data_IF_742929892078
#
_entry.id   IF_742929892078
#
_cell.length_a   1.000
_cell.length_b   1.000
_cell.length_c   1.000
_cell.angle_alpha   90.00
_cell.angle_beta   90.00
_cell.angle_gamma   90.00
#
_symmetry.space_group_name_H-M   'P 1'
#
loop_
_entity.id
_entity.type
_entity.pdbx_description
1 polymer ?
#
# COMPACT_ATOMS: atom_id res chain seq x y z
N UNK A 1 -48.60 -0.67 -29.90
CA UNK A 1 -47.84 -0.20 -30.33
C UNK A 1 -47.22 0.49 -27.99
N UNK A 2 -46.20 0.90 -28.29
CA UNK A 2 -45.95 1.16 -27.29
C UNK A 2 -45.30 -0.12 -25.86
N UNK A 3 -44.38 -1.15 -26.26
CA UNK A 3 -43.95 -1.35 -25.19
C UNK A 3 -42.58 -2.68 -25.72
N UNK A 4 -41.68 -1.91 -26.10
CA UNK A 4 -40.55 -2.81 -26.51
C UNK A 4 -39.40 -1.39 -26.76
N UNK A 5 -39.03 -0.64 -25.68
CA UNK A 5 -38.12 0.87 -26.16
C UNK A 5 -37.21 0.31 -24.53
N UNK A 6 -37.65 -0.39 -23.36
CA UNK A 6 -37.06 -0.02 -22.50
C UNK A 6 -36.07 -0.97 -21.98
N UNK A 7 -36.17 -2.45 -22.30
CA UNK A 7 -34.53 -3.27 -22.49
C UNK A 7 -33.77 -3.42 -22.73
N UNK A 8 -33.27 -2.27 -23.41
CA UNK A 8 -32.07 -1.99 -24.44
C UNK A 8 -31.44 -1.08 -23.39
N UNK A 9 -31.97 -0.21 -21.95
CA UNK A 9 -30.32 0.85 -21.92
C UNK A 9 -30.04 0.20 -20.19
N UNK A 10 -30.32 -1.24 -19.91
CA UNK A 10 -29.85 -1.57 -18.70
C UNK A 10 -28.76 -2.66 -18.66
N UNK A 11 -28.01 -2.79 -20.35
CA UNK A 11 -27.02 -3.51 -20.62
C UNK A 11 -25.57 -2.81 -21.03
N UNK A 12 -25.26 -1.47 -20.88
CA UNK A 12 -24.77 -0.98 -21.67
C UNK A 12 -23.92 -0.07 -20.23
N UNK A 13 -24.40 -0.31 -18.85
CA UNK A 13 -23.46 -0.08 -17.95
C UNK A 13 -22.42 -1.05 -17.23
N UNK A 14 -22.60 -1.68 -17.42
CA UNK A 14 -21.74 -2.89 -17.13
C UNK A 14 -20.35 -3.17 -18.00
N UNK A 15 -20.21 -2.64 -18.85
CA UNK A 15 -19.01 -2.72 -19.49
C UNK A 15 -18.27 -1.39 -19.77
N UNK A 16 -18.10 -0.92 -18.27
CA UNK A 16 -16.71 0.14 -18.93
C UNK A 16 -16.00 0.17 -17.45
N UNK A 17 -16.14 -0.98 -16.75
CA UNK A 17 -15.05 -0.85 -15.71
C UNK A 17 -14.37 -2.93 -16.05
N UNK A 18 -13.19 -2.01 -16.91
CA UNK A 18 -11.90 -3.25 -16.69
C UNK A 18 -10.96 -2.96 -17.84
N UNK A 19 -10.44 -2.03 -17.98
CA UNK A 19 -9.48 -2.08 -19.15
C UNK A 19 -8.44 -2.28 -18.78
N UNK A 20 -8.25 -3.46 -18.31
CA UNK A 20 -7.00 -4.19 -18.68
C UNK A 20 -6.21 -4.16 -19.79
N UNK A 21 -4.97 -3.74 -19.39
CA UNK A 21 -3.97 -3.94 -20.72
C UNK A 21 -4.74 -4.96 -21.79
N UNK A 22 -4.59 -4.73 -23.03
CA UNK A 22 -4.88 -5.74 -24.14
C UNK A 22 -3.47 -7.02 -24.40
N UNK A 23 -3.78 -7.82 -24.11
CA UNK A 23 -2.74 -9.27 -24.35
C UNK A 23 -3.02 -9.00 -25.51
N UNK A 24 -1.66 -8.84 -26.17
CA UNK A 24 -1.62 -8.75 -27.86
C UNK A 24 -1.36 -10.72 -28.13
N UNK A 25 -2.93 -11.01 -28.62
CA UNK A 25 -2.59 -12.76 -28.99
C UNK A 25 -2.29 -13.15 -30.36
N UNK A 26 -1.02 -12.85 -30.80
CA UNK A 26 -1.12 -13.40 -32.06
C UNK A 26 -0.80 -15.08 -32.76
N UNK A 27 -1.67 -15.27 -33.15
CA UNK A 27 -2.24 -16.76 -33.77
C UNK A 27 -1.52 -17.23 -34.74
N UNK A 28 -0.37 -17.85 -34.11
CA UNK A 28 0.81 -18.30 -35.87
C UNK A 28 0.02 -20.72 -35.82
N UNK A 29 -0.51 -20.40 -37.36
CA UNK A 29 -1.10 -21.25 -37.31
C UNK A 29 -0.38 -23.08 -38.07
N UNK A 30 1.25 -22.53 -37.53
CA UNK A 30 1.70 -23.44 -38.19
C UNK A 30 3.15 -24.36 -37.28
N UNK A 31 2.67 -24.38 -35.86
CA UNK A 31 3.43 -25.05 -34.42
C UNK A 31 2.18 -25.34 -33.70
N UNK A 32 2.18 -26.33 -33.48
CA UNK A 32 1.34 -26.98 -31.95
C UNK A 32 2.03 -27.19 -30.56
N UNK A 33 2.37 -25.54 -30.70
CA UNK A 33 3.47 -24.88 -29.84
C UNK A 33 2.73 -23.51 -29.56
N UNK A 34 1.71 -23.71 -28.08
CA UNK A 34 1.09 -21.88 -27.72
C UNK A 34 2.36 -21.56 -27.08
N UNK A 35 3.31 -20.87 -27.33
CA UNK A 35 4.22 -19.75 -26.97
C UNK A 35 2.90 -18.61 -26.47
N UNK A 36 2.70 -19.16 -24.88
CA UNK A 36 1.91 -17.49 -24.05
C UNK A 36 2.84 -17.02 -24.05
N UNK A 37 2.82 -15.61 -25.11
CA UNK A 37 3.86 -14.88 -24.46
C UNK A 37 3.92 -14.38 -23.03
N UNK A 38 5.36 -14.13 -22.99
CA UNK A 38 5.51 -13.57 -21.59
C UNK A 38 4.40 -12.81 -21.00
N UNK A 39 3.39 -13.61 -20.05
CA UNK A 39 2.58 -13.13 -19.38
C UNK A 39 3.15 -11.91 -18.36
N UNK A 40 3.21 -10.64 -18.90
CA UNK A 40 3.95 -9.50 -17.67
C UNK A 40 3.61 -10.02 -16.01
N UNK A 41 4.27 -10.27 -15.41
CA UNK A 41 3.97 -10.56 -14.17
C UNK A 41 3.03 -8.99 -13.63
N UNK A 42 1.89 -9.41 -13.08
CA UNK A 42 1.15 -8.45 -12.34
C UNK A 42 2.14 -7.43 -11.50
N UNK A 43 2.23 -6.12 -12.29
CA UNK A 43 2.84 -4.83 -11.50
C UNK A 43 2.22 -4.07 -11.01
N UNK A 44 2.81 -3.52 -10.15
CA UNK A 44 1.82 -2.11 -9.69
C UNK A 44 1.77 -0.73 -10.23
N UNK A 45 3.28 -1.12 -10.92
CA UNK A 45 3.73 0.15 -11.96
C UNK A 45 2.55 0.40 -13.25
N UNK A 46 2.08 1.49 -13.34
CA UNK A 46 1.21 1.90 -14.46
C UNK A 46 0.10 1.69 -14.09
N UNK A 47 -0.42 1.65 -12.59
CA UNK A 47 -2.08 1.18 -12.42
C UNK A 47 -2.40 2.45 -11.50
N UNK A 48 -3.52 2.94 -12.05
CA UNK A 48 -4.03 3.64 -11.21
C UNK A 48 -5.53 2.84 -10.15
N UNK A 49 -5.31 2.77 -8.92
CA UNK A 49 -6.13 1.79 -7.89
C UNK A 49 -7.26 2.75 -7.11
N UNK A 50 -8.23 2.23 -7.04
CA UNK A 50 -9.37 3.32 -6.25
C UNK A 50 -9.93 2.37 -5.18
N UNK A 51 -9.95 2.90 -3.80
CA UNK A 51 -10.07 1.98 -2.81
C UNK A 51 -10.60 2.80 -1.61
N UNK A 52 -10.63 1.76 -0.51
CA UNK A 52 -10.78 2.16 0.83
C UNK A 52 -9.29 2.06 1.43
N UNK A 53 -9.56 3.69 2.11
CA UNK A 53 -8.77 3.43 3.15
C UNK A 53 -8.71 3.84 4.66
N UNK A 54 -8.37 2.73 5.35
CA UNK A 54 -8.29 3.13 7.50
C UNK A 54 -6.91 3.43 7.75
N UNK A 55 -6.65 2.91 8.45
CA UNK A 55 -5.68 3.79 9.83
C UNK A 55 -5.47 2.63 10.91
N UNK A 56 -3.98 2.11 11.27
CA UNK A 56 -3.39 1.38 11.88
C UNK A 56 -2.25 2.05 12.38
N UNK A 57 -1.72 1.47 13.51
CA UNK A 57 -0.43 1.89 13.97
C UNK A 57 -0.64 3.20 14.82
N UNK A 58 -0.75 3.49 15.73
CA UNK A 58 -0.78 4.65 16.56
C UNK A 58 0.77 5.31 17.18
N UNK A 59 1.54 5.75 15.71
CA UNK A 59 2.94 5.94 16.15
C UNK A 59 3.66 6.48 17.01
N UNK A 60 4.24 5.61 17.85
CA UNK A 60 5.46 5.54 18.71
C UNK A 60 4.78 5.73 20.41
N UNK A 61 3.70 6.18 20.30
CA UNK A 61 3.01 6.63 21.77
C UNK A 61 2.58 4.98 22.70
N UNK A 62 2.62 4.05 21.38
CA UNK A 62 1.67 3.14 21.89
C UNK A 62 3.26 1.98 21.59
N UNK A 63 4.13 2.36 21.99
CA UNK A 63 5.25 1.15 22.54
C UNK A 63 4.78 0.62 23.72
N UNK A 64 3.72 0.94 24.51
CA UNK A 64 3.30 0.10 25.57
C UNK A 64 1.86 -0.12 25.52
N UNK A 65 1.50 -0.97 23.86
CA UNK A 65 0.18 -2.05 23.99
C UNK A 65 -0.93 -1.41 23.52
N UNK A 66 -0.42 -0.69 22.63
CA UNK A 66 -2.01 -0.73 21.46
C UNK A 66 -2.16 -1.82 20.85
N UNK A 67 -3.44 -1.74 20.83
CA UNK A 67 -4.21 -3.09 19.84
C UNK A 67 -3.59 -3.61 18.73
N UNK A 68 -3.15 -2.21 17.84
CA UNK A 68 -2.44 -2.36 16.59
C UNK A 68 -0.86 -1.92 16.23
N UNK A 69 -0.01 -2.21 17.10
CA UNK A 69 1.40 -1.97 16.78
C UNK A 69 1.72 -1.33 15.39
N UNK A 70 2.61 -0.35 15.06
CA UNK A 70 3.37 -0.44 13.92
C UNK A 70 4.47 -1.51 13.68
N UNK A 71 4.77 -1.67 12.50
CA UNK A 71 5.87 -2.71 11.96
C UNK A 71 6.36 -2.68 11.68
N UNK A 72 7.32 -1.93 12.97
CA UNK A 72 9.43 -1.42 12.86
C UNK A 72 10.51 -2.40 13.03
N UNK A 73 9.66 -3.63 13.40
CA UNK A 73 10.87 -4.74 13.32
C UNK A 73 11.72 -4.93 15.04
N UNK A 74 12.64 -5.89 15.00
CA UNK A 74 12.82 -6.41 16.18
C UNK A 74 13.70 -5.11 17.05
N UNK A 75 14.71 -4.56 16.09
CA UNK A 75 15.45 -3.54 16.23
C UNK A 75 15.03 -2.27 17.11
N UNK A 76 13.66 -1.94 16.77
CA UNK A 76 13.03 -0.85 17.43
C UNK A 76 11.81 -1.47 18.88
N UNK A 77 12.18 -2.62 18.99
CA UNK A 77 11.08 -3.42 20.29
C UNK A 77 9.75 -3.38 19.48
N UNK A 78 9.72 -3.23 18.30
CA UNK A 78 8.45 -3.52 17.42
C UNK A 78 8.23 -4.80 17.07
N UNK A 79 6.39 -4.62 16.64
CA UNK A 79 6.14 -6.21 15.63
C UNK A 79 6.69 -6.45 14.18
N UNK A 80 6.25 -7.06 14.10
CA UNK A 80 6.75 -7.33 12.30
C UNK A 80 5.49 -7.54 11.66
N UNK A 81 5.77 -6.23 10.40
CA UNK A 81 4.77 -6.36 9.08
C UNK A 81 4.62 -8.19 8.48
N UNK A 82 4.25 -8.20 8.31
CA UNK A 82 4.13 -9.50 6.88
C UNK A 82 5.47 -9.26 6.20
N UNK A 83 5.73 -8.08 5.69
CA UNK A 83 6.80 -7.85 4.55
C UNK A 83 8.37 -8.29 5.24
N UNK A 84 8.18 -8.09 6.84
CA UNK A 84 9.44 -8.33 7.50
C UNK A 84 10.77 -8.92 6.47
N UNK A 85 10.40 -10.43 6.48
CA UNK A 85 11.49 -11.58 5.92
C UNK A 85 10.62 -11.92 4.89
N UNK A 86 9.68 -11.45 3.94
CA UNK A 86 8.84 -11.71 2.47
C UNK A 86 10.02 -11.81 1.29
N UNK A 87 11.21 -11.01 1.44
CA UNK A 87 11.99 -11.42 0.06
C UNK A 87 12.93 -12.44 0.44
N UNK A 88 13.37 -12.91 1.41
CA UNK A 88 13.95 -13.71 2.15
C UNK A 88 15.18 -12.87 3.16
N UNK A 89 16.28 -13.47 3.93
CA UNK A 89 16.85 -13.14 5.18
C UNK A 89 17.40 -12.23 5.29
N UNK A 90 18.07 -12.07 4.53
CA UNK A 90 18.54 -10.91 3.92
C UNK A 90 18.22 -9.18 3.32
N UNK A 91 16.71 -9.34 2.81
CA UNK A 91 15.99 -7.96 2.52
C UNK A 91 15.54 -7.86 3.55
N UNK A 92 15.45 -7.55 4.87
CA UNK A 92 14.57 -7.17 5.56
C UNK A 92 13.93 -6.03 5.03
N UNK A 93 12.79 -6.09 4.84
CA UNK A 93 12.06 -4.62 5.00
C UNK A 93 11.19 -3.90 6.37
N UNK A 94 11.98 -2.30 6.89
CA UNK A 94 10.91 -1.91 7.73
C UNK A 94 10.79 -0.71 7.17
N UNK A 95 9.80 0.32 7.56
CA UNK A 95 9.26 1.65 7.29
C UNK A 95 10.60 2.38 7.24
N UNK A 96 10.80 2.90 6.30
CA UNK A 96 11.69 4.23 6.23
C UNK A 96 11.25 5.64 6.90
N UNK A 97 10.26 5.37 7.08
CA UNK A 97 9.26 6.64 7.40
C UNK A 97 8.43 5.58 8.64
N UNK A 98 9.01 5.95 10.01
CA UNK A 98 7.63 4.81 11.24
C UNK A 98 6.41 5.74 11.21
N UNK A 99 5.77 6.89 10.66
CA UNK A 99 4.97 7.71 10.40
C UNK A 99 4.22 7.74 9.41
N UNK A 100 4.76 7.09 8.29
CA UNK A 100 4.01 6.72 6.84
C UNK A 100 4.63 4.92 6.12
N UNK A 101 3.82 4.19 6.55
CA UNK A 101 3.97 2.98 6.42
C UNK A 101 2.63 2.40 6.04
N UNK A 102 1.63 1.31 5.20
CA UNK A 102 0.87 0.99 5.10
C UNK A 102 0.92 -0.43 4.83
N UNK A 103 -0.07 -1.27 5.13
CA UNK A 103 -0.59 -2.29 5.22
C UNK A 103 -1.84 -2.81 3.72
N UNK A 104 -1.39 -3.56 3.10
CA UNK A 104 -1.91 -3.85 1.77
C UNK A 104 -3.45 -5.12 2.08
N UNK A 105 -4.51 -4.78 1.39
CA UNK A 105 -5.52 -5.77 1.48
C UNK A 105 -4.88 -7.10 1.14
N UNK A 106 -5.59 -8.53 2.35
CA UNK A 106 -4.83 -9.77 1.24
C UNK A 106 -5.33 -10.26 0.36
N UNK A 107 -6.63 -9.81 -0.31
CA UNK A 107 -6.36 -10.54 -2.11
C UNK A 107 -5.35 -9.84 -2.75
N UNK A 108 -4.86 -9.03 -2.54
CA UNK A 108 -3.98 -7.43 -3.60
C UNK A 108 -2.69 -8.42 -3.25
N UNK A 109 -2.03 -8.53 -1.85
CA UNK A 109 -0.71 -9.34 -1.57
C UNK A 109 -0.85 -10.41 -1.60
N UNK A 110 -1.81 -11.31 -1.65
CA UNK A 110 -1.75 -12.55 -2.16
C UNK A 110 -1.73 -12.78 -3.91
N UNK A 111 -2.39 -11.82 -4.47
CA UNK A 111 -2.47 -12.00 -5.92
C UNK A 111 -0.83 -11.16 -6.68
N UNK A 112 -0.67 -9.45 -6.05
CA UNK A 112 0.61 -9.11 -6.54
C UNK A 112 1.86 -10.22 -6.11
N UNK A 113 1.78 -11.06 -5.18
CA UNK A 113 2.76 -11.33 -4.01
C UNK A 113 3.90 -10.83 -3.39
N UNK A 114 4.32 -10.77 -2.79
CA UNK A 114 5.39 -10.32 -1.78
C UNK A 114 6.11 -9.15 -2.13
N UNK A 115 6.95 -10.15 -3.22
CA UNK A 115 8.31 -9.47 -3.95
C UNK A 115 7.61 -8.34 -4.75
N UNK A 116 6.26 -8.37 -5.09
CA UNK A 116 6.06 -7.05 -6.23
C UNK A 116 5.67 -6.01 -5.35
N UNK A 117 5.09 -6.35 -3.85
CA UNK A 117 4.46 -5.17 -2.99
C UNK A 117 5.04 -4.43 -2.14
N UNK A 118 6.02 -5.23 -1.49
CA UNK A 118 6.94 -5.33 0.00
C UNK A 118 8.03 -4.15 -0.27
N UNK A 119 8.06 -3.58 0.39
CA UNK A 119 9.28 -2.14 0.38
C UNK A 119 8.54 -0.81 -1.14
N UNK A 120 7.34 -1.06 -1.48
CA UNK A 120 7.08 -0.14 -2.38
C UNK A 120 6.30 1.25 -1.79
N UNK A 121 6.64 1.85 -2.85
CA UNK A 121 5.85 3.55 -1.98
C UNK A 121 4.58 3.53 -2.80
N UNK A 122 3.91 3.80 -2.32
CA UNK A 122 2.58 4.53 -2.65
C UNK A 122 2.01 5.91 -2.28
N UNK A 123 1.20 6.50 -3.52
CA UNK A 123 0.72 7.45 -2.82
C UNK A 123 -0.43 7.53 -3.26
N UNK A 124 -1.17 8.30 -1.75
CA UNK A 124 -2.58 8.05 -1.76
C UNK A 124 -2.99 9.83 -2.06
N UNK A 125 -4.26 9.75 -2.98
CA UNK A 125 -5.26 10.56 -3.20
C UNK A 125 -6.17 10.71 -2.69
N UNK A 126 -6.75 11.54 -1.80
CA UNK A 126 -8.12 11.66 -1.61
C UNK A 126 -8.75 12.94 -2.80
N UNK A 127 -10.07 12.74 -3.28
CA UNK A 127 -9.52 13.75 -4.37
C UNK A 127 -10.67 14.94 -3.85
N UNK A 128 -11.64 14.73 -3.03
CA UNK A 128 -12.92 15.35 -2.60
C UNK A 128 -12.02 16.29 -1.58
N UNK A 129 -10.70 16.59 -1.26
CA UNK A 129 -9.95 17.62 -0.28
C UNK A 129 -8.46 17.60 -1.43
N UNK A 130 -8.41 17.30 -2.33
CA UNK A 130 -7.56 17.20 -3.13
C UNK A 130 -5.76 17.41 -2.42
N UNK A 131 -5.96 16.41 -1.23
CA UNK A 131 -4.91 16.26 -0.55
C UNK A 131 -4.14 14.47 -1.05
N UNK A 132 -2.88 14.61 -0.51
CA UNK A 132 -2.30 13.55 -0.86
C UNK A 132 -1.18 13.18 0.42
N UNK A 133 -0.77 11.96 0.20
CA UNK A 133 0.13 11.80 1.04
C UNK A 133 1.14 10.38 0.73
N UNK A 134 2.50 9.94 0.97
CA UNK A 134 3.27 8.81 0.26
C UNK A 134 3.40 7.93 1.65
N UNK A 135 3.09 6.99 1.56
CA UNK A 135 3.25 5.53 2.21
C UNK A 135 4.08 4.65 1.55
N UNK A 136 4.98 4.13 2.58
CA UNK A 136 5.30 2.50 2.20
C UNK A 136 4.80 1.39 2.45
N UNK A 137 4.08 0.28 1.27
CA UNK A 137 3.84 -1.04 1.89
C UNK A 137 5.03 -1.73 2.92
N UNK A 138 4.73 -2.64 3.89
CA UNK A 138 5.40 -2.77 4.75
C UNK A 138 4.52 -3.91 5.76
N UNK A 139 3.10 -4.48 4.94
CA UNK A 139 2.55 -5.23 5.82
C UNK A 139 1.42 -6.04 4.79
N UNK A 140 0.58 -6.81 5.33
CA UNK A 140 -0.85 -7.19 4.95
C UNK A 140 -1.55 -6.90 6.06
N UNK A 141 -2.49 -6.95 5.60
CA UNK A 141 -3.96 -6.20 6.52
C UNK A 141 -4.82 -6.99 5.68
N UNK A 142 -5.31 -8.32 6.74
CA UNK A 142 -6.28 -9.36 6.91
C UNK A 142 -7.80 -8.62 7.05
N UNK A 143 -7.69 -7.81 8.05
CA UNK A 143 -9.15 -7.00 8.00
C UNK A 143 -9.20 -6.04 6.90
N UNK A 144 -8.58 -5.47 5.98
CA UNK A 144 -8.96 -4.72 5.13
C UNK A 144 -10.35 -4.71 4.01
N UNK A 145 -11.63 -4.57 4.40
CA UNK A 145 -12.48 -4.92 3.10
C UNK A 145 -12.52 -4.20 2.56
N UNK A 146 -12.81 -4.75 1.12
CA UNK A 146 -12.95 -3.95 -0.34
C UNK A 146 -11.75 -4.32 -1.20
N UNK A 147 -12.17 -3.92 -2.55
CA UNK A 147 -11.52 -4.26 -3.83
C UNK A 147 -10.54 -3.02 -3.79
N UNK A 148 -8.81 -3.14 -3.34
CA UNK A 148 -7.59 -2.25 -3.78
C UNK A 148 -7.68 -1.03 -2.10
N UNK A 149 -8.13 -1.88 -0.41
CA UNK A 149 -7.94 -1.09 0.51
C UNK A 149 -7.02 -1.35 1.18
N UNK A 150 -6.12 -0.39 1.89
CA UNK A 150 -4.96 0.16 2.19
C UNK A 150 -5.18 0.37 3.58
N UNK A 151 -3.96 -0.37 4.60
CA UNK A 151 -4.42 0.68 6.10
C UNK A 151 -3.17 0.99 6.27
N UNK A 152 -3.56 2.41 6.34
CA UNK A 152 -2.60 3.71 6.47
C UNK A 152 -1.95 3.54 8.16
N UNK A 153 -0.29 4.15 8.38
CA UNK A 153 -0.42 5.02 9.84
C UNK A 153 -1.52 6.00 9.86
N UNK A 154 -1.62 5.96 10.88
CA UNK A 154 -2.42 6.97 11.91
C UNK A 154 -2.00 8.80 11.20
N UNK A 155 -0.67 9.13 11.44
CA UNK A 155 0.09 9.95 10.94
C UNK A 155 -0.51 10.66 9.38
N UNK A 156 -0.20 9.73 8.66
CA UNK A 156 -0.38 9.68 6.99
C UNK A 156 -2.05 9.53 6.76
N UNK A 157 -2.73 9.00 7.43
CA UNK A 157 -4.30 9.27 7.89
C UNK A 157 -4.50 11.12 7.88
N UNK A 158 -4.34 11.67 8.83
CA UNK A 158 -4.13 12.40 9.34
C UNK A 158 -3.96 13.56 8.11
N UNK A 159 -2.63 13.65 7.37
CA UNK A 159 -2.34 14.38 6.10
C UNK A 159 -3.28 14.35 5.23
N UNK A 160 -3.68 13.08 5.09
CA UNK A 160 -4.89 13.00 3.79
C UNK A 160 -6.25 13.78 4.65
N UNK A 161 -6.85 13.63 5.49
CA UNK A 161 -7.85 14.10 5.98
C UNK A 161 -7.54 15.81 6.30
N UNK A 162 -6.60 15.97 6.37
CA UNK A 162 -6.21 17.60 6.95
C UNK A 162 -6.19 17.90 8.37
N UNK A 163 -6.03 16.79 8.91
CA UNK A 163 -5.60 17.20 10.73
C UNK A 163 -6.03 16.03 11.17
N UNK A 164 -5.00 15.55 13.02
CA UNK A 164 -5.90 15.09 13.58
C UNK A 164 -6.56 14.59 14.27
N UNK A 165 -7.32 15.40 14.24
CA UNK A 165 -8.80 15.77 14.45
C UNK A 165 -10.10 14.82 14.04
N UNK A 166 -10.04 15.28 12.14
CA UNK A 166 -10.41 14.46 11.03
C UNK A 166 -10.19 12.92 11.46
N UNK A 167 -8.96 13.02 11.35
CA UNK A 167 -8.63 11.46 11.59
C UNK A 167 -9.47 10.39 12.24
N UNK A 168 -9.30 10.78 13.58
CA UNK A 168 -10.53 10.56 14.87
C UNK A 168 -11.64 10.84 14.69
N UNK A 169 -12.46 10.87 14.07
CA UNK A 169 -13.72 11.31 13.66
C UNK A 169 -14.23 10.40 12.37
N UNK A 170 -13.61 10.24 11.45
CA UNK A 170 -13.64 9.77 10.23
C UNK A 170 -12.96 8.24 9.98
N UNK A 171 -12.29 7.89 10.70
CA UNK A 171 -11.42 6.35 11.13
C UNK A 171 -11.30 5.35 9.44
N UNK A 172 -12.30 5.75 8.24
CA UNK A 172 -12.22 4.90 7.26
C UNK A 172 -12.86 6.17 6.01
N UNK A 173 -12.02 6.21 4.87
CA UNK A 173 -12.31 7.03 4.03
C UNK A 173 -12.64 5.83 2.37
N UNK A 174 -14.01 6.18 1.23
CA UNK A 174 -13.90 5.19 0.49
C UNK A 174 -13.55 6.48 -0.79
N UNK A 175 -13.22 5.83 -1.70
CA UNK A 175 -13.07 6.34 -3.15
C UNK A 175 -11.39 7.08 -2.85
N UNK A 176 -11.08 6.70 -2.32
CA UNK A 176 -9.12 7.04 -2.34
C UNK A 176 -8.19 6.16 -3.42
N UNK A 177 -7.50 7.01 -4.09
CA UNK A 177 -6.77 6.63 -5.74
C UNK A 177 -5.61 6.56 -5.00
N UNK A 178 -4.57 5.34 -5.24
CA UNK A 178 -3.25 5.34 -5.46
C UNK A 178 -2.71 4.74 -6.38
N UNK A 179 -1.33 5.24 -6.62
CA UNK A 179 -0.47 4.66 -7.49
C UNK A 179 0.98 4.29 -7.28
N UNK A 180 1.59 3.43 -7.94
CA UNK A 180 3.04 3.30 -7.40
C UNK A 180 3.80 4.47 -7.87
N UNK A 181 4.66 4.70 -6.61
CA UNK A 181 5.57 6.08 -7.28
C UNK A 181 7.48 5.74 -6.65
N UNK A 182 7.70 6.52 -6.91
CA UNK A 182 9.62 6.40 -6.05
C UNK A 182 9.92 6.31 -4.88
N UNK A 183 10.31 5.56 -3.71
CA UNK A 183 10.49 5.50 -2.60
C UNK A 183 11.56 6.82 -2.50
N UNK A 184 12.26 7.68 -3.08
CA UNK A 184 12.95 8.47 -3.02
C UNK A 184 12.51 9.89 -2.72
N UNK A 185 10.94 9.76 -3.29
CA UNK A 185 10.01 10.89 -2.97
C UNK A 185 9.27 10.66 -1.16
N UNK A 186 9.36 9.57 -0.67
CA UNK A 186 9.07 9.51 0.63
C UNK A 186 10.40 9.98 1.39
N UNK A 187 10.01 11.19 2.26
CA UNK A 187 10.87 11.51 3.51
C UNK A 187 11.15 10.71 4.18
N UNK A 188 12.58 10.49 4.49
CA UNK A 188 13.34 9.40 5.77
C UNK A 188 12.36 10.09 7.13
N UNK A 189 12.30 9.55 7.95
CA UNK A 189 11.56 10.02 9.43
C UNK A 189 13.21 10.63 9.73
N UNK A 190 13.16 11.97 9.67
CA UNK A 190 13.86 12.77 10.57
C UNK A 190 14.05 13.55 12.41
N UNK A 191 13.27 11.91 12.70
CA UNK A 191 12.43 12.05 14.29
C UNK A 191 12.66 10.73 14.88
N UNK A 192 13.51 9.75 14.16
CA UNK A 192 14.02 8.72 15.37
C UNK A 192 14.32 9.38 16.50
N UNK A 193 13.72 8.70 17.43
CA UNK A 193 14.37 9.44 18.97
C UNK A 193 14.01 8.54 20.55
N UNK A 194 14.86 7.02 19.61
CA UNK A 194 14.57 6.23 21.29
C UNK A 194 16.19 6.52 22.01
N UNK A 195 15.54 6.85 22.98
CA UNK A 195 16.78 7.53 23.97
C UNK A 195 17.49 8.92 23.55
N UNK A 196 16.67 9.56 22.48
CA UNK A 196 18.14 11.36 22.34
C UNK A 196 18.90 10.84 20.99
N UNK A 197 18.44 10.15 20.21
CA UNK A 197 19.81 9.66 19.34
C UNK A 197 19.08 9.43 17.79
N UNK A 198 19.44 10.68 16.58
CA UNK A 198 18.84 10.52 15.28
C UNK A 198 19.10 9.19 14.85
N UNK A 199 18.36 8.55 13.83
CA UNK A 199 18.10 7.69 13.20
C UNK A 199 19.42 7.56 11.90
N UNK A 200 20.26 8.55 12.13
CA UNK A 200 21.84 8.51 10.78
C UNK A 200 22.74 7.90 11.98
N UNK A 201 22.67 7.53 13.56
CA UNK A 201 23.40 6.74 14.27
C UNK A 201 23.34 5.34 14.04
N UNK A 202 22.47 4.50 13.87
CA UNK A 202 22.06 3.20 13.82
C UNK A 202 22.16 2.43 12.46
N UNK A 203 22.28 2.90 11.65
CA UNK A 203 22.63 2.35 9.99
C UNK A 203 24.34 2.51 9.50
N UNK A 204 24.95 3.44 10.40
CA UNK A 204 26.25 3.49 10.37
C UNK A 204 27.36 3.01 10.90
N UNK A 205 27.32 3.02 12.03
CA UNK A 205 28.78 2.87 13.05
C UNK A 205 28.52 1.31 13.54
N UNK A 206 29.60 0.23 13.69
CA UNK A 206 30.17 -0.36 14.36
C UNK A 206 30.12 0.22 16.06
N UNK A 207 29.87 -0.61 16.68
CA UNK A 207 29.33 -0.80 18.06
C UNK A 207 30.93 0.43 18.86
N UNK A 208 30.67 1.49 19.11
CA UNK A 208 32.22 2.05 19.86
C UNK A 208 31.43 1.75 20.84
N UNK A 209 32.36 1.31 21.90
CA UNK A 209 31.70 0.78 23.74
C UNK A 209 32.74 2.14 24.13
N UNK A 210 32.56 3.00 25.01
CA UNK A 210 33.15 3.82 26.06
C UNK A 210 32.80 3.16 27.08
#
# INVERSE_FOLDING_TARGET
MILSALFLYCLSIILHLVRGAPADITVDRRANFVKVGQSTAPSLSGYTFQGRISYYGDGYKTLQGGADPPPLGPTNGGWYGSCYNALGNDNIIVPKNVNKFAALNTLQYETLTAPLVCGKCIRLTLPTVNTSTIVQIVDKCPGCKGIYGVDISRTAFAELVGGWDEAFWIGILDNVSWTEVGCELLEPDTVFMFGGMTADYVIGTGIITE
#
